data_IF_575901705145
#
_entry.id   IF_575901705145
#
_cell.length_a   1.000
_cell.length_b   1.000
_cell.length_c   1.000
_cell.angle_alpha   90.00
_cell.angle_beta   90.00
_cell.angle_gamma   90.00
#
_symmetry.space_group_name_H-M   'P 1'
#
loop_
_entity.id
_entity.type
_entity.pdbx_description
1 polymer ?
#
# COMPACT_ATOMS: atom_id res chain seq x y z
N UNK A 1 4.90 -16.77 15.08
CA UNK A 1 4.43 -17.68 14.09
C UNK A 1 5.88 -18.18 12.61
N UNK A 2 5.50 -18.94 11.76
CA UNK A 2 7.21 -19.28 11.37
C UNK A 2 6.71 -18.28 9.86
N UNK A 3 7.79 -17.88 9.33
CA UNK A 3 8.01 -17.84 7.86
C UNK A 3 6.98 -17.69 7.18
N UNK A 4 6.43 -18.98 7.01
CA UNK A 4 5.98 -19.27 6.20
C UNK A 4 4.60 -19.24 6.01
N UNK A 5 4.24 -19.23 7.31
CA UNK A 5 2.61 -18.88 8.28
C UNK A 5 2.48 -17.51 7.90
N UNK A 6 3.42 -16.51 7.91
CA UNK A 6 3.55 -14.75 8.00
C UNK A 6 3.40 -14.84 6.37
N UNK A 7 3.78 -15.20 6.03
CA UNK A 7 4.02 -14.90 3.96
C UNK A 7 2.42 -15.39 3.41
N UNK A 8 1.94 -16.72 4.03
CA UNK A 8 0.81 -16.71 3.33
C UNK A 8 -0.58 -16.19 4.01
N UNK A 9 0.00 -15.52 5.18
CA UNK A 9 -1.60 -14.91 5.91
C UNK A 9 -1.11 -13.05 5.10
N UNK A 10 -0.31 -12.73 5.11
CA UNK A 10 0.29 -11.57 4.26
C UNK A 10 -0.38 -11.63 2.82
N UNK A 11 0.01 -12.58 1.93
CA UNK A 11 -0.85 -12.98 0.67
C UNK A 11 -2.49 -12.94 0.46
N UNK A 12 -2.73 -13.52 1.76
CA UNK A 12 -4.31 -14.12 1.79
C UNK A 12 -4.84 -12.90 2.15
N UNK A 13 -4.41 -11.53 2.65
CA UNK A 13 -4.91 -10.64 3.16
C UNK A 13 -4.85 -9.73 2.19
N UNK A 14 -4.21 -9.77 1.26
CA UNK A 14 -4.04 -8.83 -0.14
C UNK A 14 -4.75 -9.17 -1.34
N UNK A 15 -4.75 -10.66 -1.15
CA UNK A 15 -5.70 -10.69 -2.19
C UNK A 15 -7.05 -10.69 -1.80
N UNK A 16 -7.62 -10.72 -0.64
CA UNK A 16 -9.10 -9.80 -0.25
C UNK A 16 -9.22 -8.22 -0.20
N UNK A 17 -7.92 -7.96 0.03
CA UNK A 17 -7.99 -6.38 -0.42
C UNK A 17 -7.99 -5.87 -1.99
N UNK A 18 -7.34 -6.44 -2.96
CA UNK A 18 -7.72 -6.69 -4.46
C UNK A 18 -8.08 -7.37 -5.78
N UNK A 19 -8.05 -8.65 -4.97
CA UNK A 19 -8.59 -9.72 -5.96
C UNK A 19 -10.22 -9.80 -5.76
N UNK A 20 -10.68 -10.12 -4.36
CA UNK A 20 -12.01 -10.63 -3.45
C UNK A 20 -12.34 -9.45 -3.41
N UNK A 21 -12.31 -8.26 -3.19
CA UNK A 21 -12.12 -6.95 -2.84
C UNK A 21 -13.40 -6.75 -1.86
N UNK A 22 -13.10 -7.60 -0.86
CA UNK A 22 -14.17 -7.69 0.38
C UNK A 22 -13.37 -7.28 1.60
N UNK A 23 -13.85 -6.46 2.45
CA UNK A 23 -13.30 -5.64 3.76
C UNK A 23 -13.91 -6.89 4.52
N UNK A 24 -14.99 -7.75 4.95
CA UNK A 24 -15.17 -8.55 6.04
C UNK A 24 -14.00 -9.76 6.07
N UNK A 25 -13.55 -10.49 4.79
CA UNK A 25 -12.52 -10.97 4.50
C UNK A 25 -11.39 -10.55 4.94
N UNK A 26 -10.62 -9.13 4.65
CA UNK A 26 -9.27 -8.39 4.95
C UNK A 26 -9.36 -8.59 5.98
N UNK A 27 -10.63 -8.09 6.70
CA UNK A 27 -10.59 -7.75 8.59
C UNK A 27 -10.35 -9.13 9.31
N UNK A 28 -10.76 -10.35 8.85
CA UNK A 28 -10.83 -11.68 9.23
C UNK A 28 -9.34 -12.41 9.31
N UNK A 29 -8.16 -11.58 8.60
CA UNK A 29 -7.01 -11.66 8.92
C UNK A 29 -6.26 -10.58 10.28
N UNK A 30 -6.53 -10.03 11.06
CA UNK A 30 -6.33 -9.15 11.50
C UNK A 30 -7.06 -9.18 13.25
N UNK A 31 -6.05 -8.62 13.82
CA UNK A 31 -5.93 -8.87 15.19
C UNK A 31 -7.63 -7.74 15.45
N UNK A 32 -8.29 -7.61 17.12
CA UNK A 32 -9.17 -6.74 16.96
C UNK A 32 -8.73 -5.63 17.03
N UNK A 33 -8.02 -5.05 17.53
CA UNK A 33 -7.26 -3.94 17.41
C UNK A 33 -6.10 -3.58 16.98
N UNK A 34 -5.86 -4.25 15.81
CA UNK A 34 -5.27 -4.24 14.55
C UNK A 34 -5.40 -2.43 14.12
N UNK A 35 -4.50 -1.96 13.18
CA UNK A 35 -3.90 -0.66 12.52
C UNK A 35 -3.65 -0.73 11.20
N UNK A 36 -4.19 0.27 10.38
CA UNK A 36 -3.74 0.23 8.97
C UNK A 36 -3.27 1.69 8.69
N UNK A 37 -1.91 2.08 8.19
CA UNK A 37 -1.99 3.40 8.03
C UNK A 37 -1.20 3.60 7.02
N UNK A 38 -1.19 4.65 5.89
CA UNK A 38 -0.60 4.78 5.09
C UNK A 38 -0.05 6.20 5.31
N UNK A 39 1.19 6.48 5.50
CA UNK A 39 1.77 7.51 6.87
C UNK A 39 1.54 8.54 5.86
N UNK A 40 2.37 8.57 4.63
CA UNK A 40 2.29 9.95 4.02
C UNK A 40 0.69 10.76 3.22
N UNK A 41 -0.01 10.40 3.88
CA UNK A 41 -1.46 11.01 3.52
C UNK A 41 -2.22 10.81 5.39
N UNK A 42 -2.04 9.62 5.86
CA UNK A 42 -2.48 9.21 7.59
C UNK A 42 -3.89 8.56 6.97
N UNK A 43 -3.96 7.98 5.59
CA UNK A 43 -5.23 7.38 5.34
C UNK A 43 -4.85 5.83 6.15
N UNK A 44 -6.26 5.55 7.09
CA UNK A 44 -6.23 4.14 7.55
C UNK A 44 -7.48 4.56 8.63
N UNK A 45 -6.95 3.20 9.46
CA UNK A 45 -7.94 3.51 11.25
C UNK A 45 -7.67 2.41 12.13
N UNK A 46 -7.75 2.11 12.99
CA UNK A 46 -7.59 1.30 14.01
C UNK A 46 -8.90 0.86 14.76
N UNK A 47 -8.72 -0.38 14.94
CA UNK A 47 -9.73 -1.39 15.40
C UNK A 47 -10.60 -1.68 14.38
N UNK A 48 -11.06 -2.96 15.03
CA UNK A 48 -11.99 -3.71 13.90
C UNK A 48 -12.95 -3.01 12.84
N UNK A 49 -13.88 -2.78 13.85
CA UNK A 49 -14.86 -1.99 13.01
C UNK A 49 -14.78 -0.87 12.47
N UNK A 50 -13.83 0.00 12.58
CA UNK A 50 -13.24 1.09 12.27
C UNK A 50 -12.49 0.52 10.50
N UNK A 51 -11.43 -0.17 11.01
CA UNK A 51 -10.51 -1.26 9.37
C UNK A 51 -11.86 -1.46 8.36
N UNK A 52 -12.79 -2.37 8.98
CA UNK A 52 -13.87 -2.64 8.64
C UNK A 52 -14.64 -1.23 7.16
N UNK A 53 -14.98 -0.72 8.14
CA UNK A 53 -15.19 0.91 7.23
C UNK A 53 -14.56 1.27 6.90
N UNK A 54 -13.21 1.70 6.90
CA UNK A 54 -12.43 1.84 5.94
C UNK A 54 -12.02 1.28 4.33
N UNK A 55 -12.14 -0.61 4.98
CA UNK A 55 -12.00 -1.18 3.91
C UNK A 55 -12.86 -1.20 2.72
N UNK A 56 -14.49 -1.07 3.16
CA UNK A 56 -15.48 -1.28 2.73
C UNK A 56 -15.81 0.39 1.98
N UNK A 57 -15.53 1.35 2.39
CA UNK A 57 -16.19 2.45 2.12
C UNK A 57 -15.07 3.37 1.60
N UNK A 58 -13.94 3.21 2.12
CA UNK A 58 -12.79 4.31 1.19
C UNK A 58 -11.41 3.04 0.32
N UNK A 59 -11.02 2.15 1.00
CA UNK A 59 -9.80 1.59 0.53
C UNK A 59 -10.64 1.10 -0.46
N UNK A 60 -11.05 0.03 -0.62
CA UNK A 60 -10.93 -0.77 -1.85
C UNK A 60 -12.31 -0.33 -2.96
N UNK A 61 -12.77 0.73 -2.79
CA UNK A 61 -13.65 1.22 -3.87
C UNK A 61 -12.87 2.45 -4.64
N UNK A 62 -11.81 2.56 -3.59
CA UNK A 62 -10.62 3.85 -3.88
C UNK A 62 -9.74 3.33 -4.85
N UNK A 63 -9.38 1.66 -4.96
CA UNK A 63 -8.25 1.10 -6.15
C UNK A 63 -8.89 1.13 -7.15
N UNK A 64 -8.32 1.80 -8.39
CA UNK A 64 -8.55 1.00 -9.53
C UNK A 64 -8.46 -0.19 -9.95
N UNK A 65 -8.94 0.09 -11.17
CA UNK A 65 -8.79 -1.84 -11.78
C UNK A 65 -7.31 -2.48 -12.41
N UNK A 66 -7.24 -1.56 -12.75
CA UNK A 66 -6.08 -1.67 -13.00
C UNK A 66 -4.56 -0.95 -12.45
N UNK A 67 -4.86 -1.17 -11.26
CA UNK A 67 -3.82 -1.26 -9.90
C UNK A 67 -2.92 -2.63 -9.73
N UNK A 68 -1.46 -2.53 -10.20
CA UNK A 68 -0.35 -3.42 -10.27
C UNK A 68 0.64 -3.45 -8.63
N UNK A 69 0.76 -4.77 -8.36
CA UNK A 69 2.05 -4.51 -7.39
C UNK A 69 2.76 -5.35 -7.83
N UNK A 70 4.23 -4.49 -7.66
CA UNK A 70 5.15 -5.69 -8.19
C UNK A 70 6.15 -5.82 -7.04
N UNK A 71 6.38 -7.11 -6.42
CA UNK A 71 7.27 -7.05 -5.38
C UNK A 71 8.66 -7.10 -5.71
N UNK A 72 9.43 -6.00 -5.43
CA UNK A 72 10.76 -6.01 -5.00
C UNK A 72 11.20 -7.15 -4.52
N UNK A 73 11.54 -6.95 -2.82
CA UNK A 73 12.39 -7.22 -2.04
C UNK A 73 10.89 -8.00 -0.98
N UNK A 74 11.30 -8.95 -0.20
CA UNK A 74 10.69 -9.10 1.19
C UNK A 74 11.92 -9.56 1.53
N UNK A 75 11.70 -9.07 3.62
CA UNK A 75 12.42 -9.53 4.26
C UNK A 75 11.56 -10.09 5.99
N UNK A 76 11.77 -11.00 6.19
CA UNK A 76 11.09 -11.62 7.07
C UNK A 76 12.10 -11.30 8.43
N UNK A 77 11.35 -10.91 9.80
CA UNK A 77 12.38 -11.60 10.78
C UNK A 77 11.21 -11.82 12.01
N UNK A 78 11.50 -12.15 12.96
CA UNK A 78 10.27 -12.91 14.02
C UNK A 78 9.04 -12.60 14.04
N UNK A 79 8.42 -11.56 13.81
CA UNK A 79 6.91 -11.39 14.06
C UNK A 79 6.67 -9.57 13.09
N UNK A 80 7.72 -9.81 12.38
CA UNK A 80 7.26 -8.70 10.81
C UNK A 80 7.92 -9.20 9.86
N UNK A 81 7.00 -8.45 8.55
CA UNK A 81 7.57 -9.19 7.64
C UNK A 81 7.79 -7.47 6.94
N UNK A 82 8.51 -7.29 5.43
CA UNK A 82 8.28 -6.04 4.93
C UNK A 82 8.74 -6.64 3.70
N UNK A 83 7.77 -5.60 3.18
CA UNK A 83 7.66 -5.65 1.48
C UNK A 83 8.34 -4.30 1.06
N UNK A 84 8.98 -4.52 -0.04
CA UNK A 84 9.56 -3.19 -0.95
C UNK A 84 9.02 -3.91 -2.19
N UNK A 85 7.75 -2.89 -2.47
CA UNK A 85 6.91 -3.14 -3.90
C UNK A 85 7.00 -1.78 -4.78
N UNK A 86 6.64 -1.65 -6.06
CA UNK A 86 6.26 -0.58 -7.14
C UNK A 86 4.56 -1.25 -7.52
N UNK A 87 3.72 0.03 -6.95
CA UNK A 87 2.29 0.21 -7.35
C UNK A 87 2.27 0.93 -8.32
N UNK A 88 1.51 0.64 -9.49
CA UNK A 88 1.38 1.30 -10.39
C UNK A 88 -0.38 1.22 -10.97
N UNK A 89 -0.67 2.31 -11.16
CA UNK A 89 -2.39 2.53 -10.97
C UNK A 89 -2.70 3.66 -11.97
N UNK A 90 -3.60 3.96 -12.96
CA UNK A 90 -4.35 4.79 -13.51
C UNK A 90 -5.11 6.11 -12.59
N UNK A 91 -5.05 6.91 -11.99
CA UNK A 91 -5.81 8.13 -11.77
C UNK A 91 -6.90 8.57 -11.94
N UNK A 92 -8.13 7.29 -12.22
CA UNK A 92 -8.99 6.68 -13.11
C UNK A 92 -9.97 7.34 -11.97
N UNK A 93 -10.18 6.99 -10.91
CA UNK A 93 -10.96 7.84 -9.47
C UNK A 93 -10.57 8.22 -8.54
N UNK A 94 -10.81 8.77 -7.28
CA UNK A 94 -10.07 9.44 -6.05
C UNK A 94 -9.48 8.22 -5.69
N UNK A 95 -8.64 8.33 -5.29
CA UNK A 95 -7.54 7.76 -4.24
C UNK A 95 -7.25 8.14 -3.01
N UNK A 96 -8.44 8.07 -1.74
CA UNK A 96 -8.10 8.67 -0.88
C UNK A 96 -6.80 8.41 -0.07
N UNK A 97 -6.16 6.89 -0.07
CA UNK A 97 -4.68 6.19 0.40
C UNK A 97 -3.52 7.36 -0.23
N UNK A 98 -4.04 7.60 -1.59
CA UNK A 98 -2.41 7.90 -2.34
C UNK A 98 -2.70 9.79 -2.31
N UNK A 99 -4.32 10.02 -2.73
CA UNK A 99 -4.22 11.75 -3.39
C UNK A 99 -5.62 12.10 -2.75
N UNK A 100 -5.61 11.81 -1.44
CA UNK A 100 -6.70 12.34 -0.63
C UNK A 100 -7.28 13.77 -1.28
N UNK A 101 -8.81 13.98 -1.40
CA UNK A 101 -9.19 15.23 -2.13
C UNK A 101 -9.13 14.98 -3.57
N UNK A 102 -8.27 14.91 -4.06
CA UNK A 102 -7.90 14.79 -5.87
C UNK A 102 -8.60 14.44 -6.56
N UNK A 103 -9.46 14.85 -7.21
CA UNK A 103 -9.95 14.70 -8.73
C UNK A 103 -9.45 13.82 -9.27
N UNK A 104 -10.08 12.72 -10.10
CA UNK A 104 -9.16 11.68 -10.92
C UNK A 104 -8.19 12.73 -12.01
N UNK A 105 -7.31 13.10 -12.19
CA UNK A 105 -6.35 12.91 -13.33
C UNK A 105 -6.01 12.40 -14.60
N UNK A 106 -6.49 11.13 -14.62
CA UNK A 106 -6.04 10.82 -15.74
C UNK A 106 -4.77 10.11 -16.02
N UNK A 107 -3.65 10.90 -14.92
CA UNK A 107 -2.42 10.16 -15.25
C UNK A 107 -2.11 8.85 -14.85
N UNK A 108 -1.24 8.17 -15.27
CA UNK A 108 -0.57 7.08 -14.61
C UNK A 108 0.15 6.97 -13.69
N UNK A 109 0.59 6.73 -12.33
CA UNK A 109 0.90 6.76 -11.24
C UNK A 109 1.83 5.51 -11.35
N UNK A 110 3.19 5.67 -11.00
CA UNK A 110 4.35 4.84 -10.33
C UNK A 110 4.97 5.25 -9.18
N UNK A 111 4.48 4.26 -7.81
CA UNK A 111 4.97 4.47 -6.52
C UNK A 111 5.68 3.45 -6.14
N UNK A 112 7.01 3.89 -6.15
CA UNK A 112 7.77 3.09 -4.76
C UNK A 112 6.99 3.14 -3.49
N UNK A 113 6.91 1.86 -2.88
CA UNK A 113 6.77 1.60 -1.45
C UNK A 113 7.14 0.57 -0.77
N UNK A 114 6.88 1.04 0.98
CA UNK A 114 7.29 -0.12 1.80
C UNK A 114 6.58 -0.58 2.98
N UNK A 115 6.02 -1.34 2.61
CA UNK A 115 5.20 -1.94 3.61
C UNK A 115 5.45 -2.56 5.27
N UNK A 116 5.33 -2.63 6.15
CA UNK A 116 6.25 -2.99 7.28
C UNK A 116 4.60 -3.80 7.99
N UNK A 117 4.51 -4.74 7.93
CA UNK A 117 3.39 -5.62 8.02
C UNK A 117 3.79 -6.59 9.55
N UNK A 118 3.80 -6.31 10.57
CA UNK A 118 3.59 -6.75 11.85
C UNK A 118 2.35 -7.70 12.39
N UNK A 119 2.82 -9.12 12.98
CA UNK A 119 1.85 -10.37 13.42
C UNK A 119 2.39 -10.27 14.59
N UNK A 120 1.10 -11.12 15.56
CA UNK A 120 0.95 -11.03 16.58
C UNK A 120 0.26 -12.33 16.74
N UNK A 121 0.33 -13.70 17.07
CA UNK A 121 -0.17 -14.91 17.45
C UNK A 121 -0.26 -15.62 16.23
N UNK A 122 -1.48 -15.52 15.67
CA UNK A 122 -2.03 -16.02 14.07
C UNK A 122 -2.54 -14.76 13.36
N UNK A 123 -2.54 -13.60 13.48
CA UNK A 123 -3.04 -12.40 13.05
C UNK A 123 -2.11 -11.49 12.57
N UNK A 124 -2.94 -10.42 12.00
CA UNK A 124 -2.19 -9.26 11.23
C UNK A 124 -2.52 -8.26 12.42
N UNK A 125 -1.26 -7.68 13.07
CA UNK A 125 -0.82 -6.76 14.13
C UNK A 125 -1.53 -5.02 13.69
N UNK A 126 -0.83 -4.75 12.68
CA UNK A 126 -0.32 -4.17 11.80
C UNK A 126 0.00 -3.66 10.64
N UNK A 127 -0.08 -2.69 9.74
CA UNK A 127 0.36 -2.65 8.28
C UNK A 127 0.72 -1.06 8.59
N UNK A 128 1.73 -0.86 8.23
CA UNK A 128 2.40 0.62 7.96
C UNK A 128 3.00 0.81 6.73
N UNK A 129 2.61 1.57 6.07
CA UNK A 129 3.07 2.26 4.45
C UNK A 129 4.15 3.27 4.17
N UNK A 130 4.62 3.38 3.56
CA UNK A 130 5.30 4.74 3.56
C UNK A 130 5.93 4.57 1.87
N UNK A 131 5.56 5.66 1.60
CA UNK A 131 6.49 6.30 -0.09
C UNK A 131 6.34 7.81 -0.09
N UNK A 132 7.52 8.06 -1.36
CA UNK A 132 7.83 9.61 -1.16
C UNK A 132 6.42 10.30 -1.81
N UNK A 133 5.73 10.95 -1.53
CA UNK A 133 4.59 11.70 -1.31
C UNK A 133 4.68 12.91 -2.18
N UNK A 134 5.82 13.78 -2.52
CA UNK A 134 6.22 14.78 -3.27
C UNK A 134 6.95 13.95 -4.52
N UNK A 135 7.11 12.95 -4.75
CA UNK A 135 6.72 11.70 -6.38
C UNK A 135 5.51 11.56 -6.91
N UNK A 136 4.43 11.17 -5.97
CA UNK A 136 3.44 10.82 -6.36
C UNK A 136 2.52 12.40 -6.40
N UNK A 137 2.54 13.31 -5.96
CA UNK A 137 2.06 15.01 -6.48
C UNK A 137 2.79 15.27 -7.17
N UNK A 138 4.13 15.10 -8.01
CA UNK A 138 4.97 15.54 -8.74
C UNK A 138 4.06 14.88 -10.43
N UNK A 139 4.01 13.40 -10.02
CA UNK A 139 3.61 12.33 -11.41
C UNK A 139 2.06 13.12 -11.32
N UNK A 140 1.05 13.44 -10.22
CA UNK A 140 -0.25 14.31 -10.80
C UNK A 140 0.06 15.60 -10.90
N UNK A 141 1.27 16.05 -11.60
CA UNK A 141 1.02 17.68 -11.95
C UNK A 141 0.52 18.74 -10.92
N UNK A 142 0.55 18.12 -9.31
CA UNK A 142 0.30 18.90 -8.48
C UNK A 142 1.29 19.86 -7.59
N UNK A 143 3.01 19.62 -7.70
CA UNK A 143 3.79 19.85 -7.37
C UNK A 143 4.29 21.26 -8.27
N UNK A 144 4.76 22.28 -7.71
CA UNK A 144 5.05 23.34 -8.67
C UNK A 144 6.81 23.23 -8.92
N UNK A 145 7.32 24.28 -10.10
CA UNK A 145 8.55 23.76 -10.46
C UNK A 145 9.52 24.37 -9.41
N UNK A 146 9.02 25.49 -8.32
CA UNK A 146 10.11 25.69 -7.37
C UNK A 146 10.85 24.76 -6.16
N UNK A 147 10.02 23.54 -6.77
CA UNK A 147 10.58 22.65 -5.87
C UNK A 147 11.96 22.04 -5.65
N UNK A 148 12.62 21.40 -4.62
CA UNK A 148 14.12 21.05 -5.05
C UNK A 148 14.30 19.98 -6.01
N UNK A 149 14.98 20.05 -6.76
CA UNK A 149 14.97 18.67 -7.52
C UNK A 149 15.03 17.29 -7.07
N UNK A 150 13.80 16.64 -7.82
CA UNK A 150 12.98 15.08 -7.34
C UNK A 150 14.11 14.10 -8.48
N UNK A 151 14.42 13.26 -8.49
CA UNK A 151 14.76 11.99 -9.19
C UNK A 151 13.87 11.40 -10.20
N UNK A 152 13.98 10.96 -11.73
CA UNK A 152 13.11 11.03 -12.30
C UNK A 152 12.53 9.55 -11.94
N UNK A 153 11.01 9.15 -11.88
CA UNK A 153 10.28 8.23 -11.44
C UNK A 153 10.79 6.67 -12.12
N UNK A 154 11.03 6.95 -13.79
CA UNK A 154 11.67 5.98 -13.92
C UNK A 154 13.26 5.21 -13.82
N UNK A 155 14.06 6.38 -13.15
CA UNK A 155 15.15 6.39 -11.98
C UNK A 155 15.02 5.32 -11.13
N UNK A 156 13.87 5.93 -10.40
CA UNK A 156 13.44 4.88 -9.30
C UNK A 156 13.15 3.55 -9.51
N UNK A 157 12.42 3.65 -10.84
CA UNK A 157 11.74 1.78 -10.57
C UNK A 157 13.21 1.04 -11.23
N UNK A 158 13.63 1.54 -12.10
CA UNK A 158 14.72 0.60 -12.75
C UNK A 158 15.79 0.44 -11.67
N UNK A 159 16.47 1.29 -10.89
CA UNK A 159 17.22 1.31 -9.82
C UNK A 159 16.26 -0.02 -8.98
N UNK A 160 15.60 0.43 -8.58
CA UNK A 160 14.56 -1.01 -7.66
C UNK A 160 14.28 -2.39 -7.84
N UNK A 161 14.01 -2.67 -9.31
CA UNK A 161 14.02 -3.87 -10.14
C UNK A 161 15.27 -4.47 -10.14
N UNK A 162 16.40 -3.59 -10.85
CA UNK A 162 17.93 -3.94 -10.24
C UNK A 162 18.43 -4.43 -9.48
N UNK A 163 17.50 -4.31 -8.29
CA UNK A 163 18.38 -4.13 -7.15
C UNK A 163 17.80 -5.55 -6.32
N UNK A 164 16.65 -5.88 -7.28
CA UNK A 164 15.65 -7.57 -6.91
C UNK A 164 16.56 -8.90 -6.75
N UNK A 165 16.43 -8.89 -5.60
CA UNK A 165 17.57 -10.64 -5.13
C UNK A 165 16.97 -11.22 -5.37
N UNK A 166 17.44 -12.44 -6.30
CA UNK A 166 17.07 -13.54 -6.61
C UNK A 166 16.51 -14.60 -5.60
#
# INVERSE_FOLDING_TARGET
MNDNDMVELWEQHTRYEFECRDADLAVSTMVPEARVMHLPTMSGASGRDALRAYYADVFIPGQPPDTELDLIARSIGEDVLVDECIMRLTHDREVPQLLPGVAPTGVSLEVAFVVIVRFRDSLMLSETLYWDQAQVLRQAGLLSAATPPLPDTSDMSSYLRASRIR
#
